data_IF_603264155755
#
_entry.id   IF_603264155755
#
_cell.length_a   1.000
_cell.length_b   1.000
_cell.length_c   1.000
_cell.angle_alpha   90.00
_cell.angle_beta   90.00
_cell.angle_gamma   90.00
#
_symmetry.space_group_name_H-M   'P 1'
#
loop_
_entity.id
_entity.type
_entity.pdbx_description
1 polymer ?
#
# COMPACT_ATOMS: atom_id res chain seq x y z
N UNK A 1 -3.22 -19.62 31.90
CA UNK A 1 -3.47 -21.29 31.11
C UNK A 1 -2.08 -21.65 30.74
N UNK A 2 -2.10 -20.63 29.66
CA UNK A 2 -0.82 -21.71 28.36
C UNK A 2 0.61 -20.88 29.47
N UNK A 3 0.48 -20.02 29.94
CA UNK A 3 1.94 -19.17 30.93
C UNK A 3 2.44 -20.32 31.48
N UNK A 4 1.35 -20.45 32.06
CA UNK A 4 1.73 -21.80 33.58
C UNK A 4 2.01 -23.52 32.99
N UNK A 5 1.64 -23.68 31.71
CA UNK A 5 1.82 -24.77 30.57
C UNK A 5 3.77 -24.49 30.59
N UNK A 6 3.91 -23.53 29.73
CA UNK A 6 5.15 -22.87 29.58
C UNK A 6 6.35 -23.39 30.30
N UNK A 7 5.88 -22.33 32.01
CA UNK A 7 7.11 -22.47 32.94
C UNK A 7 6.82 -24.01 33.70
N UNK A 8 6.31 -24.50 33.53
CA UNK A 8 6.18 -25.76 34.18
C UNK A 8 7.18 -27.04 32.96
N UNK A 9 6.81 -26.92 31.63
CA UNK A 9 7.05 -27.89 30.50
C UNK A 9 8.22 -27.21 29.38
N UNK A 10 8.76 -25.86 29.85
CA UNK A 10 9.54 -24.70 28.42
C UNK A 10 8.77 -24.52 27.54
N UNK A 11 9.19 -24.60 26.46
CA UNK A 11 8.99 -23.97 25.26
C UNK A 11 10.49 -24.63 24.33
N UNK A 12 9.94 -25.32 23.08
CA UNK A 12 11.19 -26.14 21.97
C UNK A 12 11.38 -25.11 21.50
N UNK A 13 10.83 -24.12 20.72
CA UNK A 13 11.24 -23.39 19.90
C UNK A 13 11.13 -21.86 20.41
N UNK A 14 12.27 -20.90 20.30
CA UNK A 14 12.40 -19.07 20.95
C UNK A 14 11.31 -18.40 20.20
N UNK A 15 11.14 -18.60 18.72
CA UNK A 15 9.96 -18.01 17.88
C UNK A 15 9.59 -19.06 17.14
N UNK A 16 8.24 -18.59 16.99
CA UNK A 16 7.27 -19.76 16.46
C UNK A 16 6.52 -19.08 14.55
N UNK A 17 6.32 -17.70 14.90
CA UNK A 17 5.68 -17.47 13.95
C UNK A 17 6.45 -15.74 12.99
N UNK A 18 6.28 -16.01 11.95
CA UNK A 18 6.83 -15.01 11.18
C UNK A 18 6.21 -14.73 9.80
N UNK A 19 5.98 -13.91 9.13
CA UNK A 19 5.23 -13.32 8.10
C UNK A 19 6.34 -13.06 6.86
N UNK A 20 6.49 -14.34 6.14
CA UNK A 20 7.11 -14.47 4.89
C UNK A 20 6.80 -14.04 3.94
N UNK A 21 7.02 -13.46 2.69
CA UNK A 21 6.94 -13.09 0.99
C UNK A 21 6.41 -13.81 0.73
N UNK A 22 4.95 -13.85 0.36
CA UNK A 22 4.03 -15.18 -0.39
C UNK A 22 3.56 -14.54 -2.01
N UNK A 23 4.30 -14.16 -2.31
CA UNK A 23 4.06 -14.11 -4.03
C UNK A 23 3.77 -15.00 -4.87
N UNK A 24 4.62 -16.17 -5.11
CA UNK A 24 4.32 -17.25 -5.71
C UNK A 24 3.11 -18.12 -4.83
N UNK A 25 3.15 -18.50 -3.89
CA UNK A 25 2.34 -18.89 -2.90
C UNK A 25 1.08 -18.16 -3.63
N UNK A 26 0.68 -17.32 -3.15
CA UNK A 26 -0.63 -16.71 -3.07
C UNK A 26 -0.96 -16.51 -4.60
N UNK A 27 -0.22 -16.64 -6.02
CA UNK A 27 -0.85 -16.94 -7.11
C UNK A 27 -1.42 -18.33 -7.37
N UNK A 28 -0.57 -19.50 -6.78
CA UNK A 28 -1.12 -20.64 -6.31
C UNK A 28 -2.41 -20.63 -6.15
N UNK A 29 -1.98 -20.22 -4.53
CA UNK A 29 -3.36 -20.29 -3.88
C UNK A 29 -4.86 -19.59 -4.53
N UNK A 30 -4.58 -18.31 -5.55
CA UNK A 30 -5.67 -17.43 -5.85
C UNK A 30 -6.38 -16.66 -4.53
N UNK A 31 -4.92 -15.87 -3.75
CA UNK A 31 -5.26 -14.84 -2.47
C UNK A 31 -4.71 -13.83 -2.92
N UNK A 32 -4.67 -13.20 -1.34
CA UNK A 32 -4.04 -11.87 -1.39
C UNK A 32 -2.42 -12.24 -1.02
N UNK A 33 -1.85 -11.29 -0.86
CA UNK A 33 -0.11 -11.55 -0.45
C UNK A 33 -0.11 -11.32 1.05
N UNK A 34 0.39 -12.52 1.88
CA UNK A 34 0.91 -11.86 3.15
C UNK A 34 -0.37 -11.30 3.68
N UNK A 35 -0.18 -10.04 4.63
CA UNK A 35 -0.41 -9.39 5.34
C UNK A 35 -0.47 -7.89 4.43
N UNK A 36 -0.78 -7.86 3.49
CA UNK A 36 -1.12 -6.77 2.03
C UNK A 36 -2.65 -6.64 2.15
N UNK A 37 -2.93 -5.34 1.92
CA UNK A 37 -4.20 -4.91 0.63
C UNK A 37 -3.78 -5.48 -0.38
N UNK A 38 -4.62 -5.66 -1.38
CA UNK A 38 -4.39 -6.14 -2.52
C UNK A 38 -3.89 -4.90 -3.13
N UNK A 39 -2.92 -4.75 -3.93
CA UNK A 39 -2.10 -3.96 -4.79
C UNK A 39 -3.13 -3.01 -5.29
N UNK A 40 -3.82 -4.02 -6.71
CA UNK A 40 -4.78 -2.97 -7.64
C UNK A 40 -5.73 -4.22 -7.45
N UNK A 41 -7.04 -3.91 -8.00
CA UNK A 41 -8.64 -4.39 -8.23
C UNK A 41 -8.29 -4.73 -9.48
N UNK A 42 -8.36 -4.00 -10.46
CA UNK A 42 -7.91 -4.22 -11.71
C UNK A 42 -6.81 -3.46 -12.16
N UNK A 43 -6.40 -4.87 -13.27
CA UNK A 43 -4.79 -4.43 -14.04
C UNK A 43 -4.82 -4.70 -15.16
N UNK A 44 -4.28 -4.02 -16.15
CA UNK A 44 -3.90 -4.15 -17.34
C UNK A 44 -3.19 -5.20 -17.41
N UNK A 45 -2.81 -6.19 -18.57
CA UNK A 45 -2.10 -6.62 -19.39
C UNK A 45 -1.98 -6.46 -20.68
N UNK A 46 -0.59 -6.29 -20.88
CA UNK A 46 -0.63 -5.95 -22.48
C UNK A 46 -0.08 -7.32 -23.06
N UNK A 47 -0.76 -7.93 -23.70
CA UNK A 47 0.03 -9.24 -24.48
C UNK A 47 0.29 -8.94 -26.00
N UNK A 48 1.12 -9.54 -27.00
CA UNK A 48 1.35 -9.33 -28.26
C UNK A 48 0.07 -9.88 -29.08
N UNK A 49 -1.17 -10.22 -29.01
CA UNK A 49 -2.37 -10.50 -28.96
C UNK A 49 -3.73 -9.55 -28.53
N UNK A 50 -3.30 -8.16 -28.25
CA UNK A 50 -4.10 -7.32 -27.36
C UNK A 50 -3.92 -7.12 -25.76
N UNK A 51 -4.64 -6.03 -25.09
CA UNK A 51 -5.05 -5.50 -24.37
C UNK A 51 -6.38 -6.70 -22.94
N UNK A 52 -5.88 -7.41 -22.25
CA UNK A 52 -6.50 -7.94 -21.03
C UNK A 52 -7.16 -7.44 -19.55
N UNK A 53 -7.97 -7.04 -19.68
CA UNK A 53 -7.74 -7.08 -17.69
C UNK A 53 -8.43 -7.73 -17.01
N UNK A 54 -7.10 -7.75 -15.99
CA UNK A 54 -6.99 -8.80 -14.72
C UNK A 54 -7.99 -8.45 -13.45
N UNK A 55 -9.04 -8.80 -13.34
CA UNK A 55 -10.35 -8.07 -12.36
C UNK A 55 -10.12 -9.29 -10.98
N UNK A 56 -10.20 -8.74 -9.39
CA UNK A 56 -9.84 -9.79 -8.67
C UNK A 56 -11.98 -10.01 -8.71
N UNK A 57 -11.93 -11.01 -8.60
CA UNK A 57 -13.10 -11.60 -9.16
C UNK A 57 -14.46 -11.63 -8.32
N UNK A 58 -14.35 -11.03 -7.00
CA UNK A 58 -14.90 -11.01 -5.68
C UNK A 58 -15.82 -9.17 -6.61
N UNK A 59 -14.83 -8.54 -6.88
CA UNK A 59 -14.89 -7.33 -7.47
C UNK A 59 -16.18 -6.98 -8.61
N UNK A 60 -15.27 -8.10 -9.74
CA UNK A 60 -15.92 -8.32 -10.99
C UNK A 60 -17.81 -9.09 -10.87
N UNK A 61 -17.72 -9.74 -10.18
CA UNK A 61 -18.67 -10.59 -9.33
C UNK A 61 -19.59 -9.32 -8.79
N UNK A 62 -19.80 -8.06 -8.21
CA UNK A 62 -20.01 -7.61 -7.51
C UNK A 62 -20.62 -6.40 -8.83
N UNK A 63 -19.98 -6.04 -9.71
CA UNK A 63 -19.95 -5.05 -11.11
C UNK A 63 -21.04 -5.43 -11.80
N UNK A 64 -20.84 -6.73 -12.04
CA UNK A 64 -21.65 -7.65 -12.93
C UNK A 64 -23.17 -7.74 -12.31
N UNK A 65 -23.42 -7.82 -10.82
CA UNK A 65 -24.74 -8.06 -10.31
C UNK A 65 -25.39 -6.58 -10.24
N UNK A 66 -24.16 -5.27 -10.21
CA UNK A 66 -25.17 -3.71 -10.37
C UNK A 66 -25.10 -3.35 -11.85
N UNK A 67 -24.72 -4.04 -12.54
CA UNK A 67 -25.33 -3.57 -14.14
C UNK A 67 -23.52 -2.49 -14.41
N UNK A 68 -22.57 -2.78 -13.66
CA UNK A 68 -21.50 -1.89 -13.91
C UNK A 68 -20.40 -2.33 -14.51
N UNK A 69 -20.51 -3.36 -15.13
CA UNK A 69 -19.32 -4.41 -15.53
C UNK A 69 -18.63 -3.50 -17.11
N UNK A 70 -18.20 -3.27 -17.11
CA UNK A 70 -18.07 -3.00 -18.91
C UNK A 70 -16.45 -2.56 -19.20
N UNK A 71 -15.82 -2.73 -19.90
CA UNK A 71 -14.27 -2.84 -20.66
C UNK A 71 -14.21 -1.18 -20.30
N UNK A 72 -14.61 -0.43 -20.60
CA UNK A 72 -14.53 0.98 -20.54
C UNK A 72 -14.49 1.82 -18.90
N UNK A 73 -15.17 0.56 -18.32
CA UNK A 73 -15.06 1.06 -16.26
C UNK A 73 -13.98 0.06 -15.63
N UNK A 74 -13.52 -0.87 -16.74
CA UNK A 74 -12.11 -1.67 -16.31
C UNK A 74 -11.08 -1.03 -16.43
N UNK A 75 -10.82 -0.54 -17.90
CA UNK A 75 -9.88 0.78 -18.35
C UNK A 75 -9.56 1.78 -17.50
N UNK A 76 -11.02 2.69 -16.80
CA UNK A 76 -10.78 3.98 -16.05
C UNK A 76 -10.59 3.58 -14.36
N UNK A 77 -11.05 1.54 -14.07
CA UNK A 77 -10.20 1.47 -12.84
C UNK A 77 -8.96 1.51 -12.90
N UNK A 78 -8.32 0.53 -13.70
CA UNK A 78 -6.97 0.18 -14.12
C UNK A 78 -6.09 1.27 -14.13
N UNK A 79 -6.71 2.47 -14.53
CA UNK A 79 -5.78 3.98 -14.80
C UNK A 79 -5.86 4.36 -13.88
N UNK A 80 -6.80 4.18 -12.72
CA UNK A 80 -7.26 4.95 -11.00
C UNK A 80 -5.89 3.67 -10.47
N UNK A 81 -4.88 3.43 -10.65
CA UNK A 81 -3.87 2.55 -9.75
C UNK A 81 -4.65 1.24 -9.60
N UNK A 82 -5.81 0.84 -10.34
CA UNK A 82 -6.47 -0.24 -10.11
C UNK A 82 -7.67 0.12 -9.01
N UNK A 83 -7.78 1.15 -8.55
CA UNK A 83 -8.59 1.52 -7.73
C UNK A 83 -10.00 1.98 -8.14
N UNK A 84 -10.63 1.65 -7.32
CA UNK A 84 -12.59 1.73 -7.20
C UNK A 84 -12.96 3.29 -6.82
N UNK A 85 -11.86 4.33 -6.07
CA UNK A 85 -12.03 5.31 -5.50
C UNK A 85 -11.69 6.48 -6.21
N UNK A 86 -13.22 7.40 -6.01
CA UNK A 86 -12.94 8.68 -6.80
C UNK A 86 -13.57 8.79 -8.45
N UNK A 87 -13.91 7.25 -8.63
CA UNK A 87 -14.79 6.81 -9.62
C UNK A 87 -16.46 7.23 -9.98
N UNK A 88 -16.81 8.13 -10.24
CA UNK A 88 -18.15 8.77 -9.86
C UNK A 88 -19.68 7.92 -10.17
N UNK A 89 -19.07 6.88 -11.65
CA UNK A 89 -19.89 5.71 -11.64
C UNK A 89 -20.06 4.94 -10.20
N UNK A 90 -19.04 4.63 -9.96
CA UNK A 90 -19.07 3.23 -8.81
C UNK A 90 -19.69 4.27 -7.40
N UNK A 91 -20.73 3.63 -7.26
CA UNK A 91 -21.36 3.60 -5.71
C UNK A 91 -20.30 3.62 -4.54
N UNK A 92 -20.51 4.81 -3.80
CA UNK A 92 -19.41 5.10 -2.45
C UNK A 92 -19.01 3.40 -1.66
N UNK A 93 -20.76 2.91 -1.06
CA UNK A 93 -20.28 1.84 -0.68
C UNK A 93 -19.32 0.78 -1.10
N UNK A 94 -18.87 0.56 -2.40
CA UNK A 94 -18.20 -0.14 -3.22
C UNK A 94 -16.57 0.48 -2.68
N UNK A 95 -16.59 1.37 -3.23
CA UNK A 95 -15.45 2.48 -3.58
C UNK A 95 -15.04 2.32 -1.62
N UNK A 96 -15.15 2.04 -0.80
CA UNK A 96 -15.09 1.64 0.45
C UNK A 96 -15.48 0.68 1.57
N UNK A 97 -15.66 -0.24 0.67
CA UNK A 97 -15.47 -1.82 0.79
C UNK A 97 -14.19 -2.45 -0.01
N UNK A 98 -13.64 -1.92 -1.34
CA UNK A 98 -13.38 -2.43 -2.50
C UNK A 98 -11.85 -1.73 -2.51
N UNK A 99 -11.11 -1.38 -1.19
CA UNK A 99 -9.91 -0.67 -1.00
C UNK A 99 -8.41 -1.46 -1.62
N UNK A 100 -7.69 -0.40 -2.18
CA UNK A 100 -6.24 -1.11 -2.23
C UNK A 100 -5.04 -0.36 -1.24
N UNK A 101 -3.83 -1.36 -1.70
CA UNK A 101 -2.83 -0.33 -1.15
C UNK A 101 -2.71 1.05 -1.14
N UNK A 102 -3.13 1.43 -2.59
CA UNK A 102 -3.09 2.98 -2.76
C UNK A 102 -4.02 4.00 -2.20
N UNK A 103 -5.34 3.22 -1.91
CA UNK A 103 -5.77 4.06 -0.95
C UNK A 103 -5.33 4.39 0.30
N UNK A 104 -4.62 4.01 0.73
CA UNK A 104 -4.43 3.36 2.27
C UNK A 104 -3.36 4.49 2.79
N UNK A 105 -3.51 5.56 3.53
CA UNK A 105 -2.61 6.17 3.89
C UNK A 105 -0.84 5.85 4.19
N UNK A 106 -0.21 6.29 4.29
CA UNK A 106 1.03 5.10 4.62
C UNK A 106 1.37 4.78 6.24
N UNK A 107 0.79 5.92 6.92
CA UNK A 107 0.78 5.76 8.56
C UNK A 107 -0.51 4.60 8.98
N UNK A 108 -1.40 4.70 8.19
CA UNK A 108 -2.39 3.60 8.51
C UNK A 108 -1.90 2.12 8.34
N UNK A 109 -1.33 1.88 7.28
CA UNK A 109 -0.25 0.76 6.90
C UNK A 109 0.33 -0.04 8.21
N UNK A 110 0.94 1.36 8.86
CA UNK A 110 2.30 0.97 9.63
C UNK A 110 1.28 0.35 11.54
N UNK A 111 0.30 1.81 10.84
CA UNK A 111 -0.73 1.39 12.38
C UNK A 111 -1.31 -0.56 11.99
N UNK A 112 -1.72 -0.53 10.96
CA UNK A 112 -2.37 -2.07 10.85
C UNK A 112 -0.94 -3.03 11.12
N UNK A 113 -0.09 -2.79 10.29
CA UNK A 113 1.18 -3.68 10.46
C UNK A 113 1.52 -3.92 12.40
N UNK A 114 1.88 -2.72 13.14
CA UNK A 114 1.77 -2.81 14.20
C UNK A 114 0.73 -3.93 15.48
N UNK A 115 -0.83 -3.61 14.96
CA UNK A 115 -1.48 -4.60 15.80
C UNK A 115 -1.45 -5.97 15.54
N UNK A 116 -0.68 -6.66 14.29
CA UNK A 116 -0.01 -7.83 14.03
C UNK A 116 1.16 -8.77 14.83
N UNK A 117 2.33 -7.07 14.60
CA UNK A 117 3.55 -7.18 15.12
C UNK A 117 3.97 -7.58 16.41
N UNK A 118 2.78 -7.37 17.78
CA UNK A 118 2.78 -7.48 18.77
C UNK A 118 2.89 -9.23 19.01
N UNK A 119 1.93 -10.03 17.90
CA UNK A 119 1.83 -11.29 17.95
C UNK A 119 2.66 -12.08 17.51
N UNK A 120 3.37 -11.07 16.57
CA UNK A 120 4.54 -11.91 15.59
C UNK A 120 5.96 -11.91 16.14
N UNK A 121 6.48 -13.21 16.64
CA UNK A 121 7.58 -13.38 17.48
C UNK A 121 8.74 -12.53 16.28
N UNK A 122 8.96 -13.18 14.77
CA UNK A 122 9.55 -12.43 13.78
C UNK A 122 9.58 -11.48 13.46
N UNK A 123 9.79 -10.66 12.00
CA UNK A 123 9.48 -9.87 11.40
C UNK A 123 8.24 -10.31 10.77
N UNK A 124 7.48 -9.05 9.75
CA UNK A 124 6.68 -9.22 9.05
C UNK A 124 7.29 -8.74 7.69
N UNK A 125 7.05 -9.41 6.65
CA UNK A 125 7.44 -8.94 5.09
C UNK A 125 6.68 -8.54 4.74
N UNK A 126 5.67 -7.16 4.88
CA UNK A 126 4.86 -6.09 4.44
C UNK A 126 5.37 -4.98 4.00
N UNK A 127 5.14 -4.72 2.55
CA UNK A 127 5.09 -3.66 1.79
C UNK A 127 4.22 -2.18 2.45
N UNK A 128 4.95 -0.68 2.32
CA UNK A 128 3.90 0.26 2.68
C UNK A 128 4.35 0.84 0.90
N UNK A 129 2.62 0.48 0.73
CA UNK A 129 2.58 1.12 -1.15
C UNK A 129 2.48 2.72 -0.58
N UNK A 130 2.99 3.64 -1.23
CA UNK A 130 3.10 4.65 -1.28
C UNK A 130 2.61 5.52 -2.98
N UNK A 131 1.88 6.05 -2.77
CA UNK A 131 1.66 7.26 -4.10
C UNK A 131 2.71 7.86 -4.48
N UNK A 132 3.12 8.13 -5.93
CA UNK A 132 3.82 9.20 -6.50
C UNK A 132 4.51 10.35 -5.82
N UNK A 133 2.98 11.50 -5.29
CA UNK A 133 3.29 12.56 -4.66
C UNK A 133 3.84 12.45 -3.19
N UNK A 134 4.11 11.07 -2.78
CA UNK A 134 4.82 11.51 -1.17
C UNK A 134 6.02 11.58 -1.48
N UNK A 135 6.47 12.30 -0.14
CA UNK A 135 7.83 12.79 0.12
C UNK A 135 8.81 12.21 0.44
N UNK A 136 10.20 12.56 -0.20
CA UNK A 136 11.15 11.84 1.10
C UNK A 136 11.07 12.13 2.60
N UNK A 137 10.61 13.77 3.20
CA UNK A 137 10.30 13.22 4.09
C UNK A 137 8.57 12.57 4.91
N UNK A 138 8.25 12.10 4.11
CA UNK A 138 7.19 10.96 4.05
C UNK A 138 7.63 9.84 4.69
N UNK A 139 8.08 9.51 3.61
CA UNK A 139 9.22 8.24 3.80
C UNK A 139 9.83 8.15 4.66
N UNK A 140 11.10 8.71 4.94
CA UNK A 140 11.31 8.77 6.67
C UNK A 140 10.87 9.53 7.86
N UNK A 141 9.56 10.00 8.26
CA UNK A 141 8.55 9.83 8.81
C UNK A 141 7.90 8.55 8.88
N UNK A 142 7.97 7.48 7.44
CA UNK A 142 7.37 6.18 7.59
C UNK A 142 8.50 5.20 8.38
N UNK A 143 9.73 5.62 8.27
CA UNK A 143 10.51 5.20 9.06
C UNK A 143 10.88 5.19 10.59
N UNK A 144 10.15 6.41 10.85
CA UNK A 144 10.30 7.05 12.19
C UNK A 144 8.92 6.47 12.92
N UNK A 145 8.01 6.43 12.58
CA UNK A 145 6.84 5.45 13.04
C UNK A 145 6.78 4.28 13.22
N UNK A 146 7.52 3.27 12.14
CA UNK A 146 7.64 2.31 12.09
C UNK A 146 8.43 1.98 13.58
N UNK A 147 9.48 2.65 13.52
CA UNK A 147 10.27 2.40 14.67
C UNK A 147 10.06 3.17 16.27
N UNK A 148 8.78 3.78 16.28
CA UNK A 148 8.20 4.11 17.34
C UNK A 148 6.94 3.35 17.49
N UNK A 149 6.65 2.31 16.64
CA UNK A 149 5.72 1.38 16.81
C UNK A 149 6.49 0.06 17.17
N UNK A 150 7.55 0.02 17.37
CA UNK A 150 8.55 -1.23 17.38
C UNK A 150 8.53 -2.08 16.57
N UNK A 151 8.21 -2.01 15.29
CA UNK A 151 8.22 -3.10 14.10
C UNK A 151 9.56 -3.46 13.65
N UNK A 152 9.72 -4.82 13.63
CA UNK A 152 11.05 -5.69 13.32
C UNK A 152 11.27 -5.49 11.83
N UNK A 153 10.27 -4.99 11.19
CA UNK A 153 10.86 -4.58 9.50
C UNK A 153 9.83 -3.74 9.13
N UNK A 154 10.23 -3.24 7.85
CA UNK A 154 9.08 -2.24 7.24
C UNK A 154 9.94 -2.81 5.85
N UNK A 155 9.09 -2.46 4.78
CA UNK A 155 9.47 -2.32 3.38
C UNK A 155 8.78 -0.89 2.91
N UNK A 156 9.30 0.07 1.79
CA UNK A 156 8.84 0.76 1.45
C UNK A 156 8.81 0.64 -0.07
N UNK A 157 7.53 1.01 -0.81
CA UNK A 157 7.79 1.15 -2.08
C UNK A 157 6.66 2.32 -2.20
N UNK A 158 7.64 3.22 -3.08
CA UNK A 158 7.12 4.26 -4.01
C UNK A 158 6.72 4.29 -5.07
N UNK A 159 5.30 5.06 -5.56
CA UNK A 159 5.34 4.64 -7.07
C UNK A 159 6.19 5.59 -7.58
N UNK A 160 6.96 4.83 -8.83
CA UNK A 160 8.02 6.13 -9.88
C UNK A 160 9.17 5.86 -9.23
N UNK A 161 9.36 4.84 -8.13
CA UNK A 161 11.00 4.56 -7.29
C UNK A 161 11.36 4.20 -8.21
N UNK A 162 11.19 3.01 -9.37
CA UNK A 162 11.80 2.12 -10.01
C UNK A 162 11.47 2.11 -11.72
N UNK A 163 12.50 2.65 -12.52
CA UNK A 163 12.27 1.92 -13.93
C UNK A 163 11.69 1.44 -14.38
N UNK A 164 11.46 -0.02 -14.29
CA UNK A 164 11.21 -1.59 -14.57
C UNK A 164 9.78 -1.40 -13.48
N UNK A 165 8.60 -1.59 -13.78
CA UNK A 165 7.73 -2.40 -13.03
C UNK A 165 7.31 -3.31 -13.43
N UNK A 166 7.06 -4.45 -12.87
CA UNK A 166 6.47 -5.83 -12.67
C UNK A 166 4.81 -5.59 -13.13
N UNK A 167 4.19 -4.69 -12.95
CA UNK A 167 3.02 -4.33 -12.60
C UNK A 167 2.90 -2.95 -13.25
N UNK A 168 2.43 -2.57 -14.11
CA UNK A 168 2.43 -1.44 -14.42
C UNK A 168 1.02 -0.94 -14.48
N UNK A 169 0.99 -0.05 -13.35
CA UNK A 169 -0.31 0.81 -13.32
C UNK A 169 -1.03 1.74 -13.84
N UNK A 170 -0.15 2.06 -14.95
CA UNK A 170 -0.19 3.31 -15.52
C UNK A 170 -0.04 3.09 -17.31
N UNK A 171 -1.00 3.58 -18.11
CA UNK A 171 -0.89 4.36 -19.12
C UNK A 171 0.11 5.29 -19.34
N UNK A 172 0.65 5.79 -20.11
CA UNK A 172 1.46 7.28 -19.89
C UNK A 172 0.35 8.72 -19.48
N UNK A 173 -0.69 8.37 -19.67
CA UNK A 173 -1.94 9.33 -19.24
C UNK A 173 -2.19 8.86 -17.58
N UNK A 174 -2.18 8.14 -17.14
CA UNK A 174 -2.85 7.82 -15.87
C UNK A 174 -2.47 9.20 -14.40
N UNK A 175 -3.72 9.49 -13.99
CA UNK A 175 -3.47 10.58 -13.20
C UNK A 175 -3.89 10.27 -11.98
N UNK A 176 -3.27 10.48 -10.44
CA UNK A 176 -4.17 10.46 -9.60
C UNK A 176 -5.60 11.01 -9.08
N UNK A 177 -6.59 10.70 -9.04
CA UNK A 177 -8.16 11.38 -9.33
C UNK A 177 -8.66 11.37 -7.68
N UNK A 178 -7.61 10.53 -6.72
CA UNK A 178 -8.20 10.83 -5.39
C UNK A 178 -6.94 11.33 -4.35
N UNK A 179 -7.11 11.70 -3.22
CA UNK A 179 -6.12 11.76 -2.16
C UNK A 179 -6.69 10.89 -1.37
N UNK A 180 -5.44 10.60 -0.71
CA UNK A 180 -5.14 9.76 0.21
C UNK A 180 -4.80 10.69 1.76
N UNK A 181 -5.84 10.87 2.60
CA UNK A 181 -5.35 11.29 4.04
C UNK A 181 -5.06 10.05 5.35
N UNK A 182 -4.53 10.87 6.05
CA UNK A 182 -4.42 9.80 7.49
C UNK A 182 -5.59 9.40 7.96
N UNK A 183 -5.90 8.37 8.95
CA UNK A 183 -6.98 8.30 9.69
C UNK A 183 -7.10 9.03 10.83
N UNK A 184 -8.10 9.20 11.61
CA UNK A 184 -8.66 10.28 12.32
C UNK A 184 -7.30 9.55 13.84
N UNK A 185 -7.80 8.15 13.73
CA UNK A 185 -6.36 7.70 14.50
C UNK A 185 -5.25 7.08 14.41
N UNK A 186 -4.75 7.36 13.38
CA UNK A 186 -3.17 7.14 13.60
C UNK A 186 -2.93 8.75 13.80
N UNK A 187 -3.83 9.79 13.79
CA UNK A 187 -3.22 11.45 13.84
C UNK A 187 -3.60 11.27 15.50
N UNK A 188 -4.59 10.95 16.09
CA UNK A 188 -4.83 10.96 17.65
C UNK A 188 -3.90 10.17 18.17
N UNK A 189 -3.29 8.86 17.76
CA UNK A 189 -2.40 8.65 17.64
C UNK A 189 -0.84 8.91 18.12
N UNK A 190 -0.29 9.89 17.04
CA UNK A 190 0.76 10.48 16.82
C UNK A 190 0.76 11.50 17.84
N UNK A 191 -0.67 12.04 18.17
CA UNK A 191 -0.39 13.28 18.72
C UNK A 191 -0.75 12.93 20.59
N UNK A 192 -1.24 12.11 20.97
CA UNK A 192 -1.24 11.75 22.09
C UNK A 192 -0.63 10.32 22.74
N UNK A 193 -0.15 9.42 22.36
CA UNK A 193 0.58 8.61 22.72
C UNK A 193 2.03 8.51 21.97
N UNK A 194 2.63 9.19 21.18
CA UNK A 194 4.47 9.56 20.81
C UNK A 194 4.27 10.18 21.50
N UNK A 195 5.58 9.44 22.39
CA UNK A 195 6.16 11.05 23.80
C UNK A 195 7.39 11.31 23.42
N UNK A 196 8.23 10.89 22.07
CA UNK A 196 9.78 11.61 21.67
C UNK A 196 9.61 12.88 20.96
N UNK A 197 10.11 13.61 21.08
CA UNK A 197 9.72 14.88 21.00
C UNK A 197 10.38 14.61 18.88
N UNK A 198 11.22 14.26 18.99
CA UNK A 198 11.97 14.40 17.31
C UNK A 198 10.52 13.69 16.61
N UNK A 199 10.59 12.33 16.86
CA UNK A 199 9.54 11.88 15.96
C UNK A 199 8.42 12.26 16.05
N UNK A 200 7.84 12.90 17.07
CA UNK A 200 6.32 13.10 17.39
C UNK A 200 6.23 14.49 16.02
N UNK A 201 7.57 15.18 16.18
CA UNK A 201 7.44 16.62 15.11
C UNK A 201 7.26 16.00 13.64
N UNK A 202 8.20 15.44 13.54
CA UNK A 202 8.48 14.89 12.01
C UNK A 202 6.98 13.77 11.70
N UNK A 203 6.78 13.12 12.42
CA UNK A 203 5.56 12.20 11.56
C UNK A 203 4.24 13.13 11.62
N UNK A 204 4.02 14.24 12.93
CA UNK A 204 3.31 14.95 12.59
C UNK A 204 3.12 16.04 11.46
N UNK A 205 4.24 16.73 11.50
CA UNK A 205 4.45 17.42 10.06
C UNK A 205 4.07 17.09 8.59
N UNK A 206 4.46 15.32 8.51
CA UNK A 206 4.16 14.67 7.50
C UNK A 206 2.16 14.53 7.13
N UNK A 207 1.66 14.39 8.56
CA UNK A 207 0.19 13.90 8.53
C UNK A 207 -0.83 15.40 8.48
N UNK A 208 -0.20 16.83 9.00
CA UNK A 208 -0.79 17.50 8.37
C UNK A 208 -1.14 17.97 6.93
N UNK A 209 -2.26 17.62 6.40
CA UNK A 209 -1.92 18.19 4.93
C UNK A 209 -1.52 19.01 4.61
N UNK A 210 -0.51 18.95 3.52
CA UNK A 210 0.15 19.55 2.84
C UNK A 210 -0.83 19.34 1.55
N UNK A 211 -1.16 20.72 1.34
CA UNK A 211 -1.60 21.29 0.35
C UNK A 211 -0.65 21.42 -0.61
N UNK A 212 -0.26 20.83 -1.57
CA UNK A 212 1.09 21.06 -2.40
C UNK A 212 0.38 22.47 -3.42
N UNK A 213 0.69 23.22 -3.33
CA UNK A 213 1.12 24.28 -4.32
C UNK A 213 2.44 24.22 -4.78
N UNK A 214 2.63 23.49 -5.27
CA UNK A 214 4.10 23.05 -6.19
C UNK A 214 3.98 22.30 -7.65
N UNK A 215 3.93 23.82 -8.14
CA UNK A 215 3.97 23.18 -9.88
C UNK A 215 5.13 22.30 -10.25
N UNK A 216 4.40 21.09 -10.64
CA UNK A 216 4.75 19.86 -11.43
C UNK A 216 5.81 20.64 -12.46
N UNK A 217 7.07 21.01 -12.31
CA UNK A 217 7.60 21.43 -13.67
C UNK A 217 7.86 19.95 -14.63
N UNK A 218 7.39 19.76 -15.39
CA UNK A 218 7.47 18.57 -16.25
C UNK A 218 8.50 18.70 -17.16
N UNK A 219 9.54 18.56 -16.93
CA UNK A 219 10.66 18.17 -17.41
C UNK A 219 11.70 16.68 -16.90
N UNK A 220 12.10 15.74 -17.86
CA UNK A 220 12.60 14.56 -17.39
C UNK A 220 13.87 15.36 -17.57
N UNK A 221 14.76 15.07 -16.66
CA UNK A 221 16.29 15.11 -16.94
C UNK A 221 16.98 13.82 -17.59
N UNK A 222 17.09 14.37 -19.16
CA UNK A 222 17.67 13.23 -19.73
C UNK A 222 18.83 13.75 -19.29
N UNK A 223 20.04 12.37 -18.33
CA UNK A 223 21.14 12.05 -18.57
C UNK A 223 21.65 11.49 -19.79
N UNK A 224 22.45 12.02 -20.82
CA UNK A 224 22.97 11.06 -22.01
C UNK A 224 23.75 10.53 -20.97
N UNK A 225 23.78 8.81 -21.03
CA UNK A 225 24.76 7.91 -21.05
C UNK A 225 25.60 8.23 -22.15
N UNK A 226 27.07 8.26 -21.90
CA UNK A 226 28.08 8.00 -22.70
C UNK A 226 28.27 6.84 -23.03
N UNK A 227 28.07 6.17 -23.91
CA UNK A 227 28.85 4.17 -24.31
C UNK A 227 29.96 4.58 -24.85
N UNK A 228 30.70 4.76 -24.29
CA UNK A 228 32.38 4.13 -24.53
C UNK A 228 33.07 4.89 -23.32
N UNK A 229 33.18 3.90 -22.64
CA UNK A 229 34.25 2.61 -21.51
C UNK A 229 33.58 1.95 -20.14
#
# INVERSE_FOLDING_TARGET
ALIEKIKKHGIRNVLTTTVAPTGTLSMIADCSNGMEPAFALVFEKRVTVGRFFYTNKIVEQVLKEHGLYSDELLAKIADNYGSLKGIPEIPQWMQDVYVTAMDIHWADHLMAQGVWQDWIGNAIAKTINMPYDVTAEDVKSAYLLAHELGLKGITVYRDGSRHKQVLHMTSDNAQKTFDVTPSEYVTRYVTTMISNPYIKSHVHDSLELKVYDEEITSEPIRQEVDEDR
#
